data_IF_582216940440
#
_entry.id   IF_582216940440
#
_cell.length_a   1.000
_cell.length_b   1.000
_cell.length_c   1.000
_cell.angle_alpha   90.00
_cell.angle_beta   90.00
_cell.angle_gamma   90.00
#
_symmetry.space_group_name_H-M   'P 1'
#
loop_
_entity.id
_entity.type
_entity.pdbx_description
1 polymer ?
#
# COMPACT_ATOMS: atom_id res chain seq x y z
N UNK A 1 22.96 -1.77 22.66
CA UNK A 1 22.62 -3.50 22.36
C UNK A 1 23.82 -3.99 23.06
N UNK A 2 23.23 -4.95 23.99
CA UNK A 2 24.24 -5.85 24.91
C UNK A 2 23.83 -7.32 24.30
N UNK A 3 24.74 -8.69 24.59
CA UNK A 3 24.99 -9.98 24.23
C UNK A 3 23.65 -10.19 24.53
N UNK A 4 22.52 -10.33 26.03
CA UNK A 4 22.08 -10.99 26.23
C UNK A 4 20.81 -10.45 24.96
N UNK A 5 20.22 -8.93 24.77
CA UNK A 5 19.48 -8.80 23.75
C UNK A 5 19.69 -9.51 22.35
N UNK A 6 20.88 -9.70 22.26
CA UNK A 6 21.21 -10.05 21.00
C UNK A 6 20.77 -11.78 20.72
N UNK A 7 21.62 -12.66 21.97
CA UNK A 7 20.98 -13.93 22.17
C UNK A 7 19.47 -14.20 22.44
N UNK A 8 18.78 -13.18 22.49
CA UNK A 8 17.30 -13.13 22.85
C UNK A 8 16.49 -13.14 21.40
N UNK A 9 17.12 -11.92 20.54
CA UNK A 9 16.90 -11.81 18.98
C UNK A 9 17.11 -13.01 18.29
N UNK A 10 18.12 -13.46 18.77
CA UNK A 10 18.53 -14.89 17.75
C UNK A 10 17.64 -15.97 17.96
N UNK A 11 17.32 -16.15 19.25
CA UNK A 11 16.25 -17.09 19.56
C UNK A 11 15.10 -17.16 18.64
N UNK A 12 14.26 -15.65 18.99
CA UNK A 12 13.06 -15.61 18.29
C UNK A 12 12.85 -15.65 16.69
N UNK A 13 14.48 -15.29 15.92
CA UNK A 13 14.40 -15.62 14.77
C UNK A 13 14.24 -17.09 14.52
N UNK A 14 14.90 -18.33 14.97
CA UNK A 14 15.50 -19.73 15.40
C UNK A 14 13.75 -20.33 15.19
N UNK A 15 13.32 -19.77 16.42
CA UNK A 15 11.54 -20.20 16.82
C UNK A 15 10.43 -19.67 15.62
N UNK A 16 11.06 -18.45 15.07
CA UNK A 16 10.19 -17.98 13.43
C UNK A 16 10.42 -18.87 12.39
N UNK A 17 11.25 -19.92 11.92
CA UNK A 17 11.95 -20.16 11.03
C UNK A 17 11.48 -21.52 11.61
N UNK A 18 11.62 -22.21 12.60
CA UNK A 18 10.79 -23.56 13.37
C UNK A 18 9.31 -23.65 12.81
N UNK A 19 9.00 -22.68 13.66
CA UNK A 19 7.54 -22.78 13.50
C UNK A 19 7.12 -22.82 12.05
N UNK A 20 7.11 -21.47 11.14
CA UNK A 20 7.21 -21.98 9.64
C UNK A 20 7.38 -22.85 9.06
N UNK A 21 8.69 -23.98 9.88
CA UNK A 21 8.85 -25.19 8.74
C UNK A 21 7.99 -26.53 9.23
N UNK A 22 7.24 -26.10 10.17
CA UNK A 22 6.25 -27.13 11.03
C UNK A 22 5.24 -27.20 10.16
N UNK A 23 4.71 -25.55 10.23
CA UNK A 23 3.66 -24.98 9.46
C UNK A 23 3.29 -25.40 7.29
N UNK A 24 4.37 -24.94 7.18
CA UNK A 24 4.31 -25.17 6.02
C UNK A 24 5.43 -26.06 5.13
N UNK A 25 5.66 -27.47 6.29
CA UNK A 25 6.55 -28.36 5.50
C UNK A 25 8.04 -28.27 4.87
N UNK A 26 8.58 -26.91 5.62
CA UNK A 26 9.85 -26.61 4.91
C UNK A 26 10.16 -25.45 5.34
N UNK A 27 11.65 -24.95 4.80
CA UNK A 27 11.90 -23.86 5.84
C UNK A 27 11.36 -22.45 4.77
N UNK A 28 11.22 -21.28 5.73
CA UNK A 28 11.06 -19.83 4.73
C UNK A 28 12.36 -19.82 3.88
N UNK A 29 11.99 -18.95 2.62
CA UNK A 29 12.82 -18.12 1.96
C UNK A 29 13.31 -17.11 2.89
N UNK A 30 14.62 -16.32 2.63
CA UNK A 30 15.07 -15.22 3.31
C UNK A 30 14.10 -13.74 2.84
N UNK A 31 13.49 -14.08 1.39
CA UNK A 31 12.44 -13.08 1.07
C UNK A 31 11.22 -13.32 2.21
N UNK A 32 10.49 -14.50 2.55
CA UNK A 32 9.24 -14.77 3.49
C UNK A 32 9.62 -14.63 4.97
N UNK A 33 10.69 -15.18 5.17
CA UNK A 33 11.57 -14.40 6.81
C UNK A 33 11.42 -12.72 7.05
N UNK A 34 11.47 -12.21 5.97
CA UNK A 34 11.80 -10.36 6.33
C UNK A 34 10.16 -10.29 6.14
N UNK A 35 9.69 -10.59 5.32
CA UNK A 35 8.13 -10.64 5.35
C UNK A 35 7.32 -10.76 6.69
N UNK A 36 7.54 -11.98 7.50
CA UNK A 36 7.79 -12.14 8.48
C UNK A 36 7.82 -11.40 9.62
N UNK A 37 8.95 -10.81 9.96
CA UNK A 37 9.49 -10.17 10.53
C UNK A 37 9.22 -8.59 10.41
N UNK A 38 9.08 -7.92 8.84
CA UNK A 38 7.84 -6.67 8.49
C UNK A 38 6.71 -6.56 9.23
N UNK A 39 6.15 -7.83 9.04
CA UNK A 39 4.74 -7.51 9.65
C UNK A 39 4.48 -7.38 11.22
N UNK A 40 5.23 -7.69 11.56
CA UNK A 40 5.55 -7.77 13.05
C UNK A 40 5.76 -5.75 13.75
N UNK A 41 6.36 -4.87 13.00
CA UNK A 41 6.35 -3.56 12.86
C UNK A 41 5.09 -2.73 13.03
N UNK A 42 3.96 -3.18 12.50
CA UNK A 42 2.83 -2.51 12.24
C UNK A 42 2.09 -2.28 13.38
N UNK A 43 2.78 -0.88 14.15
CA UNK A 43 1.89 -0.07 14.76
C UNK A 43 0.50 0.76 14.42
N UNK A 44 -0.33 0.26 13.96
CA UNK A 44 -1.39 0.78 13.02
C UNK A 44 -1.38 1.13 11.47
N UNK A 45 -0.09 0.64 10.93
CA UNK A 45 0.14 1.04 9.52
C UNK A 45 0.70 -0.22 8.58
N UNK A 46 1.00 -0.18 7.45
CA UNK A 46 1.45 -0.83 6.67
C UNK A 46 2.86 -1.45 7.55
N UNK A 47 3.30 -2.85 7.39
CA UNK A 47 4.95 -2.78 7.51
C UNK A 47 5.79 -2.55 6.95
N UNK A 48 7.26 -1.87 7.04
CA UNK A 48 7.87 -1.32 6.34
C UNK A 48 8.50 -2.50 5.37
N UNK A 49 8.81 -2.77 4.22
CA UNK A 49 9.18 -3.64 3.72
C UNK A 49 11.06 -3.83 4.20
N UNK A 50 11.54 -5.08 4.36
CA UNK A 50 12.99 -5.20 4.72
C UNK A 50 13.00 -5.65 3.62
N UNK A 51 14.77 -5.33 2.81
CA UNK A 51 15.45 -5.98 1.87
C UNK A 51 16.97 -6.64 2.37
N UNK A 52 17.18 -7.24 2.04
CA UNK A 52 18.75 -8.14 1.92
C UNK A 52 19.43 -7.82 0.87
N UNK A 53 20.84 -8.05 1.55
CA UNK A 53 22.19 -7.80 0.59
C UNK A 53 23.36 -9.11 0.85
N UNK A 54 23.08 -9.92 0.07
CA UNK A 54 23.98 -10.90 0.07
C UNK A 54 25.29 -10.80 -0.23
N UNK A 55 26.19 -11.59 0.27
CA UNK A 55 27.79 -11.65 0.65
C UNK A 55 28.55 -11.28 -0.92
N UNK A 56 27.66 -11.72 -1.99
CA UNK A 56 28.11 -11.61 -3.33
C UNK A 56 27.31 -10.66 -4.15
N UNK A 57 27.22 -9.79 -3.36
CA UNK A 57 26.01 -8.77 -3.39
C UNK A 57 24.44 -8.67 -4.37
N UNK A 58 24.10 -9.90 -4.47
CA UNK A 58 22.92 -10.24 -5.08
C UNK A 58 22.06 -9.92 -3.91
N UNK A 59 20.66 -9.50 -4.53
CA UNK A 59 19.56 -9.28 -3.28
C UNK A 59 19.25 -10.70 -3.32
N UNK A 60 17.97 -11.20 -2.02
CA UNK A 60 17.19 -12.37 -2.58
C UNK A 60 16.52 -12.32 -3.68
N UNK A 61 16.43 -13.23 -4.54
CA UNK A 61 15.49 -13.48 -5.76
C UNK A 61 14.08 -13.76 -5.40
N UNK A 62 13.53 -13.25 -6.26
CA UNK A 62 11.74 -13.06 -5.81
C UNK A 62 11.83 -14.35 -6.13
N UNK A 63 11.08 -15.55 -5.50
CA UNK A 63 10.19 -17.04 -5.59
C UNK A 63 9.82 -16.69 -7.18
N UNK A 64 9.78 -17.46 -8.11
CA UNK A 64 8.98 -17.85 -8.73
C UNK A 64 7.44 -18.37 -8.02
N UNK A 65 7.41 -18.21 -7.05
CA UNK A 65 5.87 -18.87 -5.95
C UNK A 65 5.64 -17.87 -4.98
N UNK A 66 4.29 -17.28 -5.17
CA UNK A 66 3.58 -16.76 -4.03
C UNK A 66 4.87 -17.27 -2.99
N UNK A 67 4.56 -16.07 -1.68
CA UNK A 67 5.17 -15.96 -0.81
C UNK A 67 4.35 -16.91 0.08
N UNK A 68 4.45 -18.23 0.98
CA UNK A 68 4.42 -18.70 1.60
C UNK A 68 3.21 -18.02 3.28
N UNK A 69 4.07 -16.57 3.18
CA UNK A 69 4.15 -16.22 4.60
C UNK A 69 2.67 -15.60 4.93
N UNK A 70 1.82 -15.67 4.20
CA UNK A 70 -0.07 -15.62 4.39
C UNK A 70 -0.76 -16.50 5.07
N UNK A 71 0.02 -17.54 4.81
CA UNK A 71 -0.69 -19.11 5.47
C UNK A 71 -0.24 -19.09 6.49
N UNK A 72 0.36 -18.65 7.67
CA UNK A 72 0.64 -18.90 8.81
C UNK A 72 0.06 -18.30 9.89
N UNK A 73 -0.15 -19.36 10.60
CA UNK A 73 -1.21 -18.59 11.66
C UNK A 73 -0.55 -17.76 12.52
N UNK A 74 -0.88 -16.41 13.23
CA UNK A 74 -0.76 -15.62 14.33
C UNK A 74 0.38 -15.73 15.35
N UNK A 75 0.53 -16.86 15.85
CA UNK A 75 1.55 -17.09 16.63
C UNK A 75 3.36 -16.73 15.58
N UNK A 76 3.76 -17.18 14.85
CA UNK A 76 4.48 -16.64 14.07
C UNK A 76 5.03 -15.07 14.10
N UNK A 77 3.70 -14.45 14.10
CA UNK A 77 3.64 -12.88 13.36
C UNK A 77 3.94 -12.22 15.54
N UNK A 78 3.76 -12.77 15.85
CA UNK A 78 3.48 -12.33 17.46
C UNK A 78 5.09 -12.68 17.83
N UNK A 79 5.75 -13.69 17.56
CA UNK A 79 7.50 -13.60 17.40
C UNK A 79 7.69 -12.54 17.08
N UNK A 80 7.40 -11.96 15.69
CA UNK A 80 8.16 -11.07 15.14
C UNK A 80 7.68 -10.04 15.35
N UNK A 81 7.17 -9.42 16.41
CA UNK A 81 6.62 -8.11 16.71
C UNK A 81 7.28 -8.42 18.40
N UNK A 82 7.36 -9.77 19.02
CA UNK A 82 8.46 -9.51 20.12
C UNK A 82 9.72 -9.17 19.45
N UNK A 83 10.20 -9.75 18.32
CA UNK A 83 11.24 -9.84 18.07
C UNK A 83 12.24 -8.39 17.85
N UNK A 84 11.21 -7.43 17.36
CA UNK A 84 10.99 -6.16 16.92
C UNK A 84 10.85 -5.28 18.33
N UNK A 85 10.07 -5.41 18.85
CA UNK A 85 10.17 -4.79 20.33
C UNK A 85 10.93 -4.72 20.63
N UNK A 86 12.09 -5.78 21.38
CA UNK A 86 13.18 -6.22 21.53
C UNK A 86 14.13 -5.31 21.50
N UNK A 87 14.54 -5.46 19.98
CA UNK A 87 15.60 -4.44 18.94
C UNK A 87 15.57 -3.32 18.90
N UNK A 88 14.11 -2.79 18.89
CA UNK A 88 13.60 -1.17 18.72
C UNK A 88 14.29 -0.58 19.99
N UNK A 89 13.61 -1.32 20.99
CA UNK A 89 14.04 -0.84 22.41
C UNK A 89 15.73 -0.74 22.95
N UNK A 90 16.12 -1.68 22.44
CA UNK A 90 17.64 -1.95 22.35
C UNK A 90 18.52 -1.01 21.81
N UNK A 91 18.20 -0.62 20.95
CA UNK A 91 18.69 0.51 19.74
C UNK A 91 18.23 1.96 19.83
N UNK A 92 17.70 2.07 20.77
CA UNK A 92 16.61 3.71 21.05
C UNK A 92 15.66 3.65 19.69
N UNK A 93 15.05 2.94 19.02
CA UNK A 93 14.38 3.15 18.12
C UNK A 93 14.92 3.80 16.75
N UNK A 94 16.43 3.67 16.19
CA UNK A 94 16.86 4.31 15.31
C UNK A 94 17.26 3.16 14.18
N UNK A 95 16.50 3.68 12.95
CA UNK A 95 16.29 2.57 12.16
C UNK A 95 17.28 1.50 11.74
N UNK A 96 18.20 2.11 11.36
CA UNK A 96 19.89 1.82 11.08
C UNK A 96 20.80 0.91 11.74
N UNK A 97 19.95 1.27 13.23
CA UNK A 97 20.95 0.58 14.48
C UNK A 97 19.76 -0.84 14.64
N UNK A 98 18.37 -1.00 14.23
CA UNK A 98 17.74 -1.82 14.24
C UNK A 98 18.15 -3.07 13.15
N UNK A 99 18.50 -2.54 12.04
CA UNK A 99 18.89 -2.93 10.96
C UNK A 99 20.45 -3.98 11.31
N UNK A 100 21.04 -3.70 11.48
CA UNK A 100 22.07 -4.01 11.77
C UNK A 100 21.86 -4.75 13.06
N UNK A 101 21.29 -4.83 14.12
CA UNK A 101 20.71 -5.47 15.02
C UNK A 101 20.63 -7.02 14.52
N UNK A 102 18.94 -6.64 13.34
CA UNK A 102 18.68 -8.04 12.69
C UNK A 102 19.73 -8.83 12.02
N UNK A 103 20.85 -8.33 11.22
CA UNK A 103 21.41 -9.23 10.77
C UNK A 103 22.50 -9.77 11.77
N UNK A 104 22.95 -9.18 12.69
CA UNK A 104 23.24 -9.84 13.71
C UNK A 104 22.77 -11.05 14.20
N UNK A 105 21.77 -11.00 14.70
CA UNK A 105 21.01 -11.86 15.21
C UNK A 105 20.39 -12.89 14.53
N UNK A 106 20.17 -12.73 13.13
CA UNK A 106 20.18 -13.85 12.03
C UNK A 106 21.56 -14.56 11.93
N UNK A 107 22.37 -13.99 11.94
CA UNK A 107 23.88 -14.74 12.21
C UNK A 107 24.16 -15.65 13.17
N UNK A 108 23.76 -15.01 14.81
CA UNK A 108 23.39 -15.67 15.98
C UNK A 108 22.46 -16.79 15.91
N UNK A 109 21.24 -16.38 15.35
CA UNK A 109 20.34 -17.91 14.88
C UNK A 109 20.64 -19.23 14.54
N UNK A 110 21.76 -18.82 13.38
CA UNK A 110 22.48 -19.88 13.11
C UNK A 110 21.51 -20.39 11.71
N UNK A 111 20.04 -20.41 11.36
CA UNK A 111 19.19 -20.92 10.82
C UNK A 111 19.62 -21.02 9.26
N UNK A 112 19.26 -22.16 8.29
CA UNK A 112 19.00 -22.38 7.45
C UNK A 112 18.09 -22.24 6.25
N UNK A 113 17.98 -21.00 5.93
CA UNK A 113 16.71 -20.74 4.74
C UNK A 113 17.12 -21.57 3.42
N UNK A 114 15.60 -21.72 2.56
CA UNK A 114 15.54 -22.13 1.49
C UNK A 114 16.21 -21.87 0.47
N UNK A 115 16.68 -20.74 -0.09
CA UNK A 115 17.44 -20.08 -1.18
C UNK A 115 18.73 -19.30 -0.24
N UNK A 116 19.32 -19.14 1.13
CA UNK A 116 20.17 -18.62 1.41
C UNK A 116 20.58 -19.34 3.15
N UNK A 117 21.82 -19.14 3.42
CA UNK A 117 22.44 -19.05 4.78
C UNK A 117 22.08 -17.80 5.62
N UNK A 118 22.60 -17.90 6.90
CA UNK A 118 22.38 -16.74 7.53
C UNK A 118 23.51 -15.64 6.90
N UNK A 119 24.72 -17.01 7.09
CA UNK A 119 25.76 -16.11 7.22
C UNK A 119 26.17 -14.93 5.72
N UNK A 120 24.96 -15.63 4.59
CA UNK A 120 25.54 -15.14 3.46
C UNK A 120 24.73 -13.32 3.11
N UNK A 121 23.75 -13.04 4.46
CA UNK A 121 22.90 -11.91 4.44
C UNK A 121 24.33 -10.92 5.29
N UNK A 122 24.74 -9.82 4.72
CA UNK A 122 25.78 -9.05 4.91
C UNK A 122 24.88 -7.42 5.20
N UNK A 123 23.44 -7.01 4.71
CA UNK A 123 23.10 -6.12 5.12
C UNK A 123 21.20 -6.63 5.47
N UNK A 124 20.81 -5.48 5.95
CA UNK A 124 19.42 -5.73 5.80
C UNK A 124 18.89 -4.28 5.83
N UNK A 125 18.67 -3.83 5.13
CA UNK A 125 17.77 -2.58 5.00
C UNK A 125 16.52 -2.20 5.06
N UNK A 126 15.97 -1.41 5.66
CA UNK A 126 14.33 -1.03 5.08
C UNK A 126 14.76 -0.96 4.39
N UNK A 127 13.60 -1.61 2.82
CA UNK A 127 13.65 -0.78 1.51
C UNK A 127 13.40 0.85 1.85
N UNK A 128 13.98 1.86 1.45
CA UNK A 128 13.68 2.93 1.57
C UNK A 128 12.66 2.76 0.21
N UNK A 129 11.36 3.41 0.87
CA UNK A 129 10.50 3.69 -0.40
C UNK A 129 11.16 5.11 -1.05
N UNK A 130 11.78 4.74 -2.13
CA UNK A 130 11.70 5.50 -3.25
C UNK A 130 11.68 6.79 -2.51
N UNK A 131 11.90 8.20 -2.13
CA UNK A 131 11.61 9.20 -1.71
C UNK A 131 10.41 9.55 -2.81
N UNK A 132 9.08 9.52 -2.40
CA UNK A 132 8.15 8.88 -2.65
C UNK A 132 8.04 10.35 -3.84
N UNK A 133 8.08 10.29 -5.15
CA UNK A 133 8.16 11.29 -5.81
C UNK A 133 6.33 11.87 -5.70
N UNK A 134 6.52 13.29 -4.77
CA UNK A 134 4.99 14.30 -4.68
C UNK A 134 4.55 14.40 -5.44
N UNK A 135 3.55 13.45 -6.05
CA UNK A 135 2.85 14.00 -7.23
C UNK A 135 2.30 15.45 -7.07
N UNK A 136 2.13 16.02 -8.38
CA UNK A 136 1.63 17.56 -7.97
C UNK A 136 0.38 17.46 -8.81
N UNK A 137 -0.35 18.24 -8.47
CA UNK A 137 -1.87 18.48 -8.80
C UNK A 137 -1.29 18.86 -10.95
N UNK A 138 -2.61 18.19 -11.29
CA UNK A 138 -1.77 18.17 -12.68
C UNK A 138 -1.11 17.09 -13.69
N UNK A 139 -0.20 16.18 -12.10
CA UNK A 139 -0.21 15.09 -12.84
C UNK A 139 -0.75 13.99 -13.55
N UNK A 140 -0.52 13.41 -14.49
CA UNK A 140 -1.06 12.34 -14.81
C UNK A 140 -0.58 10.65 -14.63
N UNK A 141 -1.25 9.80 -13.85
CA UNK A 141 -1.42 8.27 -13.21
C UNK A 141 -1.57 7.76 -13.87
N UNK A 142 -0.96 6.36 -14.09
CA UNK A 142 -1.42 5.31 -14.94
C UNK A 142 -1.72 4.20 -13.33
N UNK A 143 -2.69 3.36 -13.63
CA UNK A 143 -3.35 2.00 -12.35
C UNK A 143 -3.26 1.05 -13.01
N UNK A 144 -2.98 -0.26 -12.54
CA UNK A 144 -3.05 -1.29 -13.75
C UNK A 144 -4.67 -2.04 -13.68
N UNK A 145 -5.22 -2.66 -14.75
CA UNK A 145 -6.25 -2.61 -15.22
C UNK A 145 -6.45 -4.40 -14.69
N UNK A 146 -7.10 -4.64 -14.16
CA UNK A 146 -6.92 -6.60 -13.82
C UNK A 146 -7.23 -7.57 -15.22
N UNK A 147 -7.47 -6.99 -16.12
CA UNK A 147 -7.68 -7.71 -17.25
C UNK A 147 -6.53 -6.92 -18.64
N UNK A 148 -5.67 -6.43 -17.90
CA UNK A 148 -4.44 -5.71 -18.84
C UNK A 148 -5.11 -4.18 -19.29
N UNK A 149 -3.99 -3.39 -19.80
CA UNK A 149 -4.31 -2.02 -19.91
C UNK A 149 -4.33 -1.16 -18.59
N UNK A 150 -4.40 -0.19 -18.48
CA UNK A 150 -4.33 1.08 -17.74
C UNK A 150 -5.58 2.11 -17.50
N UNK A 151 -5.96 2.20 -15.95
CA UNK A 151 -6.89 3.11 -16.05
C UNK A 151 -5.91 4.32 -15.57
N UNK A 152 -6.31 5.36 -16.23
CA UNK A 152 -5.79 6.83 -16.12
C UNK A 152 -6.71 7.93 -15.72
N UNK A 153 -5.49 8.60 -14.50
CA UNK A 153 -6.50 9.87 -13.56
C UNK A 153 -4.81 10.97 -13.81
N UNK A 154 -5.94 12.36 -13.64
CA UNK A 154 -5.66 13.25 -13.19
C UNK A 154 -5.55 13.83 -11.80
N UNK A 155 -4.09 13.91 -11.10
CA UNK A 155 -3.97 14.52 -9.40
C UNK A 155 -5.09 15.88 -9.90
N UNK A 156 -5.75 16.08 -9.22
CA UNK A 156 -6.98 16.89 -9.49
C UNK A 156 -7.15 18.17 -8.43
N UNK A 157 -6.83 17.62 -6.90
CA UNK A 157 -6.33 18.25 -5.61
C UNK A 157 -6.47 17.82 -4.47
N UNK A 158 -5.92 18.29 -3.28
CA UNK A 158 -4.85 17.63 -2.09
C UNK A 158 -5.78 18.44 -0.90
N UNK A 159 -6.75 17.71 -0.61
CA UNK A 159 -7.45 18.79 0.79
C UNK A 159 -7.57 17.69 2.12
N UNK A 160 -8.44 18.16 2.98
CA UNK A 160 -8.99 17.43 3.93
C UNK A 160 -8.81 16.58 4.24
N UNK A 161 -9.72 15.73 2.61
CA UNK A 161 -10.49 14.54 2.53
C UNK A 161 -9.15 13.79 1.95
N UNK A 162 -8.23 14.19 1.56
CA UNK A 162 -7.06 13.25 0.64
C UNK A 162 -6.52 13.90 -0.62
N UNK A 163 -6.38 13.49 -1.24
CA UNK A 163 -5.83 13.52 -2.72
C UNK A 163 -7.04 13.07 -3.36
N UNK A 164 -7.76 14.03 -4.30
CA UNK A 164 -8.91 13.89 -5.28
C UNK A 164 -8.17 13.85 -6.62
N UNK A 165 -8.67 12.78 -7.26
CA UNK A 165 -8.40 12.26 -8.84
C UNK A 165 -9.24 12.41 -9.53
N UNK A 166 -9.43 12.78 -10.64
CA UNK A 166 -10.00 12.95 -11.79
C UNK A 166 -9.82 11.65 -13.05
N UNK A 167 -10.55 10.50 -12.73
CA UNK A 167 -10.61 9.55 -13.56
C UNK A 167 -10.90 9.68 -14.81
N UNK A 168 -10.03 9.48 -15.87
CA UNK A 168 -10.46 9.19 -17.33
C UNK A 168 -11.36 7.92 -17.78
N UNK A 169 -12.09 8.28 -18.93
CA UNK A 169 -12.91 7.15 -18.95
C UNK A 169 -12.36 6.30 -19.61
N UNK A 170 -12.62 4.75 -19.26
CA UNK A 170 -12.21 3.75 -20.20
C UNK A 170 -10.51 3.66 -19.92
N UNK A 171 -9.85 2.22 -20.19
CA UNK A 171 -9.15 1.30 -20.46
C UNK A 171 -8.08 1.79 -21.35
N UNK A 172 -6.78 2.30 -21.22
CA UNK A 172 -5.81 2.84 -22.17
C UNK A 172 -4.80 1.32 -22.19
N UNK A 173 -4.70 0.93 -23.28
CA UNK A 173 -3.84 -0.32 -23.85
C UNK A 173 -2.71 -0.03 -23.20
N UNK A 174 -1.74 1.15 -22.77
CA UNK A 174 -0.79 1.69 -22.76
C UNK A 174 -0.47 2.56 -21.66
N UNK A 175 0.54 2.61 -20.89
CA UNK A 175 1.30 3.05 -19.80
C UNK A 175 1.63 4.60 -20.66
N UNK A 176 0.88 5.32 -21.42
CA UNK A 176 1.48 6.49 -21.91
C UNK A 176 0.47 7.57 -21.89
N UNK A 177 0.94 8.56 -21.48
CA UNK A 177 -0.03 9.93 -21.50
C UNK A 177 -1.35 9.42 -22.63
N UNK A 178 -2.30 10.16 -22.21
CA UNK A 178 -3.29 10.06 -23.54
C UNK A 178 -2.89 10.44 -24.29
N UNK A 179 -3.67 10.50 -25.96
CA UNK A 179 -2.98 11.11 -27.06
C UNK A 179 -4.56 11.76 -27.75
N UNK A 180 -4.29 13.00 -27.21
CA UNK A 180 -5.85 14.08 -27.89
C UNK A 180 -6.91 13.86 -26.75
N UNK A 181 -8.13 14.21 -27.07
CA UNK A 181 -9.01 15.26 -26.09
C UNK A 181 -9.39 13.52 -25.17
N UNK A 182 -9.62 14.39 -23.98
CA UNK A 182 -9.62 13.31 -22.52
C UNK A 182 -10.84 13.92 -22.23
N UNK A 183 -11.80 12.30 -21.80
CA UNK A 183 -13.31 12.99 -21.05
C UNK A 183 -12.95 12.49 -19.51
N UNK A 184 -12.90 12.82 -18.71
CA UNK A 184 -12.98 13.08 -17.06
C UNK A 184 -14.05 12.16 -16.97
N UNK A 185 -14.58 10.67 -16.19
CA UNK A 185 -15.57 10.15 -15.88
C UNK A 185 -16.17 10.37 -14.53
N UNK A 186 -15.39 10.50 -13.93
CA UNK A 186 -15.96 11.03 -12.43
C UNK A 186 -14.78 11.10 -11.52
N UNK A 187 -14.33 12.07 -10.68
CA UNK A 187 -13.43 12.25 -9.56
C UNK A 187 -13.71 11.43 -8.11
N UNK A 188 -12.59 10.89 -7.58
CA UNK A 188 -12.37 9.89 -6.69
C UNK A 188 -11.70 10.72 -5.32
N UNK A 189 -11.63 10.66 -4.50
CA UNK A 189 -11.03 10.46 -2.93
C UNK A 189 -10.10 9.21 -2.99
N UNK A 190 -8.94 9.95 -2.82
CA UNK A 190 -8.00 8.74 -1.88
C UNK A 190 -7.26 8.65 -1.40
N UNK A 191 -6.44 8.24 -0.41
CA UNK A 191 -5.05 8.29 0.30
C UNK A 191 -4.14 8.78 -0.44
N UNK A 192 -3.05 9.28 -0.17
CA UNK A 192 -1.74 9.81 -0.40
C UNK A 192 -0.88 8.42 -0.82
N UNK A 193 -1.35 6.84 -0.35
CA UNK A 193 -0.40 5.61 -0.20
C UNK A 193 0.11 5.10 -1.31
N UNK A 194 -1.08 4.76 -2.52
CA UNK A 194 -0.62 4.50 -4.09
C UNK A 194 0.17 5.30 -4.85
N UNK A 195 0.00 6.56 -4.22
CA UNK A 195 1.12 7.79 -5.20
C UNK A 195 2.38 7.12 -4.46
N UNK A 196 2.54 6.71 -2.79
CA UNK A 196 3.33 6.80 -2.42
C UNK A 196 4.40 5.12 -2.33
N UNK A 197 3.70 4.27 -2.80
CA UNK A 197 4.27 2.92 -2.88
C UNK A 197 4.33 2.48 -3.98
N UNK A 198 4.19 3.54 -5.29
CA UNK A 198 4.58 3.28 -6.19
C UNK A 198 3.87 2.28 -7.34
N UNK A 199 2.55 1.72 -6.81
CA UNK A 199 1.84 1.19 -7.57
C UNK A 199 1.08 1.97 -8.51
N UNK A 200 1.27 3.45 -8.77
CA UNK A 200 0.89 4.17 -9.78
C UNK A 200 2.24 4.75 -10.78
N UNK A 201 1.94 5.03 -11.97
CA UNK A 201 2.99 5.12 -12.90
C UNK A 201 2.38 6.85 -13.29
N UNK A 202 3.57 7.09 -13.29
CA UNK A 202 3.45 8.92 -13.83
C UNK A 202 3.59 8.42 -15.48
N UNK A 203 2.51 9.56 -15.76
CA UNK A 203 2.47 8.89 -17.44
C UNK A 203 2.93 10.31 -17.98
N UNK A 204 3.02 11.89 -16.91
CA UNK A 204 3.20 13.17 -17.69
C UNK A 204 2.64 13.81 -16.45
N UNK A 205 2.39 15.20 -16.47
CA UNK A 205 1.88 16.38 -16.33
C UNK A 205 0.94 17.12 -17.47
N UNK A 206 -0.48 17.10 -17.02
CA UNK A 206 -1.24 18.50 -18.12
C UNK A 206 -2.27 19.64 -17.17
N UNK A 207 -1.89 20.62 -17.18
CA UNK A 207 -2.36 21.70 -16.52
C UNK A 207 -3.96 22.23 -17.16
N UNK A 208 -4.22 21.40 -18.01
CA UNK A 208 -5.68 21.76 -18.90
C UNK A 208 -6.57 20.78 -18.64
N UNK A 209 -6.01 19.53 -17.79
CA UNK A 209 -6.90 18.67 -17.13
C UNK A 209 -7.14 18.91 -15.76
N UNK A 210 -6.74 20.03 -15.15
CA UNK A 210 -7.22 20.34 -14.01
C UNK A 210 -8.28 20.91 -13.69
N UNK A 211 -9.50 19.87 -12.70
CA UNK A 211 -10.72 21.10 -12.76
C UNK A 211 -10.93 22.38 -12.14
N UNK A 212 -11.68 23.38 -13.00
CA UNK A 212 -11.60 24.49 -13.08
C UNK A 212 -12.09 25.07 -11.17
N UNK A 213 -12.90 24.04 -10.77
CA UNK A 213 -12.85 23.90 -9.25
C UNK A 213 -12.43 23.02 -8.57
N UNK A 214 -12.13 23.10 -7.41
CA UNK A 214 -11.69 21.47 -6.47
C UNK A 214 -12.96 20.66 -6.74
N UNK A 215 -13.03 19.22 -6.55
CA UNK A 215 -14.02 17.94 -6.72
C UNK A 215 -14.68 18.12 -5.44
N UNK A 216 -16.02 18.13 -5.43
CA UNK A 216 -16.20 17.83 -3.44
C UNK A 216 -16.46 16.59 -3.28
N UNK A 217 -16.72 16.57 -2.42
CA UNK A 217 -16.61 15.10 -1.43
C UNK A 217 -18.02 14.47 -1.53
N UNK A 218 -19.10 13.74 -2.40
CA UNK A 218 -20.11 13.21 -2.19
C UNK A 218 -20.69 12.15 -1.35
N UNK A 219 -21.66 11.76 -1.00
CA UNK A 219 -22.24 11.41 0.39
C UNK A 219 -23.56 10.47 -0.49
N UNK A 220 -23.84 9.29 -0.36
CA UNK A 220 -24.47 8.47 -0.69
C UNK A 220 -25.95 9.17 0.26
N UNK A 221 -27.38 8.57 -0.14
CA UNK A 221 -28.47 9.23 0.74
C UNK A 221 -28.28 8.25 1.75
N UNK A 222 -28.55 8.05 2.98
CA UNK A 222 -28.38 7.04 4.14
C UNK A 222 -29.82 6.71 4.75
N UNK A 223 -30.48 5.89 4.42
CA UNK A 223 -31.63 5.38 4.43
C UNK A 223 -32.25 5.68 5.64
N UNK A 224 -31.39 5.69 6.57
CA UNK A 224 -31.85 5.48 8.38
C UNK A 224 -31.99 7.00 8.61
N UNK A 225 -30.83 7.81 8.07
CA UNK A 225 -31.15 9.31 8.19
C UNK A 225 -31.23 10.12 7.33
N UNK A 226 -32.05 10.21 6.34
CA UNK A 226 -32.69 11.14 5.66
C UNK A 226 -32.61 12.64 5.77
N UNK A 227 -32.58 12.90 6.89
CA UNK A 227 -32.33 14.43 6.96
C UNK A 227 -30.85 15.29 7.02
N UNK A 228 -30.34 14.28 7.49
CA UNK A 228 -28.50 14.88 7.17
C UNK A 228 -28.13 14.53 5.78
N UNK A 229 -28.33 14.09 4.73
CA UNK A 229 -28.00 13.38 3.69
C UNK A 229 -28.85 13.94 2.68
N UNK A 230 -30.27 13.89 2.79
CA UNK A 230 -31.51 14.38 1.78
C UNK A 230 -31.85 13.03 0.72
N UNK A 231 -32.64 13.26 -0.04
CA UNK A 231 -33.44 12.19 -0.75
C UNK A 231 -32.48 11.56 -1.93
N UNK A 232 -31.57 12.86 -2.25
CA UNK A 232 -30.15 12.43 -3.09
C UNK A 232 -28.89 12.52 -2.85
N UNK A 233 -28.87 12.26 -1.44
CA UNK A 233 -27.50 12.51 -1.22
C UNK A 233 -26.71 13.85 -0.96
N UNK A 234 -25.74 14.29 -0.45
CA UNK A 234 -24.94 15.39 -0.31
C UNK A 234 -23.94 15.77 -0.63
N UNK A 235 -23.36 16.62 -0.85
CA UNK A 235 -22.06 16.89 -1.69
C UNK A 235 -21.11 18.13 -0.13
N UNK A 236 -20.00 17.90 0.25
CA UNK A 236 -19.71 18.18 0.93
C UNK A 236 -17.80 19.00 0.34
N UNK A 237 -18.00 20.44 0.23
CA UNK A 237 -16.96 21.45 0.00
C UNK A 237 -15.65 20.74 0.58
N UNK A 238 -14.17 21.31 -0.10
CA UNK A 238 -13.09 20.80 0.63
C UNK A 238 -13.05 22.02 1.86
N UNK A 239 -13.60 22.96 1.56
CA UNK A 239 -13.72 23.94 2.89
C UNK A 239 -14.91 23.51 4.63
N UNK A 240 -15.86 22.13 3.90
CA UNK A 240 -16.28 21.73 5.34
C UNK A 240 -18.20 22.24 5.10
N UNK A 241 -18.43 23.04 4.01
CA UNK A 241 -19.54 23.49 3.52
C UNK A 241 -20.19 22.12 3.33
N UNK A 242 -21.59 21.79 3.49
CA UNK A 242 -22.39 20.74 3.23
C UNK A 242 -23.50 21.56 2.30
N UNK A 243 -24.07 20.84 1.20
CA UNK A 243 -24.99 21.21 0.45
C UNK A 243 -25.87 19.38 -0.13
N UNK A 244 -27.12 19.73 0.18
CA UNK A 244 -27.41 18.61 -0.50
C UNK A 244 -27.89 18.60 -2.22
N UNK A 245 -27.64 17.20 -2.95
CA UNK A 245 -27.47 17.09 -4.39
C UNK A 245 -29.37 17.49 -4.40
N UNK A 246 -29.15 17.58 -6.20
CA UNK A 246 -30.71 17.72 -6.82
C UNK A 246 -30.59 16.56 -7.53
N UNK A 247 -31.57 15.74 -8.15
CA UNK A 247 -31.68 14.25 -8.64
C UNK A 247 -30.64 14.35 -9.91
N UNK A 248 -30.44 15.79 -10.89
CA UNK A 248 -30.08 16.04 -12.08
C UNK A 248 -28.52 15.81 -11.49
N UNK A 249 -28.11 16.56 -10.24
CA UNK A 249 -26.77 16.10 -10.18
C UNK A 249 -26.47 14.70 -9.58
N UNK A 250 -27.15 14.17 -8.55
CA UNK A 250 -27.23 12.65 -8.25
C UNK A 250 -26.77 11.85 -9.25
N UNK A 251 -27.76 11.84 -10.37
CA UNK A 251 -27.63 11.09 -11.37
C UNK A 251 -25.94 11.64 -12.80
N UNK A 252 -25.98 12.87 -12.38
CA UNK A 252 -24.16 13.03 -13.15
C UNK A 252 -23.50 12.55 -12.63
N UNK A 253 -23.07 12.81 -11.46
CA UNK A 253 -22.00 11.86 -10.31
C UNK A 253 -22.30 10.32 -10.51
N UNK A 254 -23.50 10.40 -10.33
CA UNK A 254 -23.71 8.53 -10.54
C UNK A 254 -23.79 7.97 -8.53
N UNK A 255 -24.08 9.09 -7.62
CA UNK A 255 -24.81 8.46 -6.59
C UNK A 255 -25.51 7.96 -6.62
N UNK A 256 -26.92 8.17 -7.38
CA UNK A 256 -27.86 7.30 -7.30
C UNK A 256 -28.03 5.56 -7.84
N UNK A 257 -26.94 5.59 -8.25
CA UNK A 257 -26.40 4.41 -9.04
C UNK A 257 -25.97 3.02 -7.93
N UNK A 258 -26.74 2.55 -8.08
CA UNK A 258 -26.64 0.77 -7.05
C UNK A 258 -24.95 0.72 -7.21
N UNK A 259 -23.73 0.37 -6.15
CA UNK A 259 -22.58 0.65 -6.18
C UNK A 259 -22.10 1.81 -6.04
N UNK A 260 -22.61 2.72 -6.14
CA UNK A 260 -22.03 3.83 -5.49
C UNK A 260 -21.23 3.99 -4.31
N UNK A 261 -19.83 3.90 -4.09
CA UNK A 261 -18.83 4.18 -2.94
C UNK A 261 -18.07 5.57 -3.37
N UNK A 262 -17.89 6.11 -1.98
CA UNK A 262 -16.77 7.26 -2.47
C UNK A 262 -15.40 6.29 -1.13
N UNK A 263 -14.49 5.95 -1.86
CA UNK A 263 -12.88 4.66 -2.58
C UNK A 263 -12.57 5.70 -1.05
N UNK A 264 -11.74 5.11 0.04
CA UNK A 264 -10.86 5.33 0.67
C UNK A 264 -9.43 5.07 1.08
N UNK A 265 -9.35 4.14 0.64
CA UNK A 265 -7.90 2.99 0.40
C UNK A 265 -7.83 2.54 -1.57
N UNK A 266 -6.52 2.67 -1.59
CA UNK A 266 -5.97 2.64 -3.18
C UNK A 266 -6.36 1.26 -3.30
N UNK A 267 -6.31 0.05 -2.81
CA UNK A 267 -6.96 -1.41 -3.15
C UNK A 267 -8.37 -0.97 -3.68
N UNK A 268 -9.47 -0.33 -2.76
CA UNK A 268 -10.28 -0.50 -3.19
C UNK A 268 -10.70 0.36 -4.18
N UNK A 269 -9.94 1.35 -4.58
CA UNK A 269 -9.94 1.62 -5.73
C UNK A 269 -9.77 1.18 -7.03
N UNK A 270 -8.65 0.61 -7.25
CA UNK A 270 -8.30 -0.53 -8.24
C UNK A 270 -9.00 -1.40 -7.99
N UNK A 271 -9.96 -2.09 -7.42
CA UNK A 271 -10.61 -2.89 -6.99
C UNK A 271 -12.15 -2.18 -7.59
N UNK A 272 -12.43 -1.07 -7.29
CA UNK A 272 -13.77 -0.59 -7.57
C UNK A 272 -13.47 -0.59 -8.89
N UNK A 273 -12.56 -0.15 -9.95
CA UNK A 273 -12.66 0.60 -11.16
C UNK A 273 -12.35 -0.49 -12.38
N UNK A 274 -11.74 -1.76 -11.60
CA UNK A 274 -12.22 -3.00 -12.28
C UNK A 274 -13.31 -3.62 -11.96
N UNK A 275 -13.88 -3.72 -10.66
CA UNK A 275 -15.28 -4.42 -10.88
C UNK A 275 -16.43 -3.34 -11.57
N UNK A 276 -16.22 -2.30 -11.84
CA UNK A 276 -17.17 -2.01 -12.83
C UNK A 276 -16.92 -2.80 -14.34
N UNK A 277 -16.08 -3.12 -14.67
CA UNK A 277 -16.31 -4.19 -15.88
C UNK A 277 -17.19 -5.28 -16.71
N UNK A 278 -18.07 -5.91 -15.45
CA UNK A 278 -19.02 -6.50 -15.39
C UNK A 278 -20.61 -6.30 -15.75
N UNK A 279 -21.09 -5.11 -16.28
CA UNK A 279 -21.99 -4.54 -16.54
C UNK A 279 -21.68 -3.93 -18.23
#
# INVERSE_FOLDING_TARGET
MNGADLARAGRLIYEIVVEFTDEMAGPPTLAELLEIISSGMADGGHPPKLDAVLRDGRRPAKSGRPSRAGDLNDAVFVLAANLLAGLTSASDGRPDTVSAALVTALHDAGVILADATAEDVTAITTASRQPSRKYRIGDLVALQATGGGFHVAVVAARNRFGTAIAVVKGVQPTDAAPAGPVVIERNYYTDDQGLHDGGWFLLGHDDSLIPAAEPEFYYAPVPWDPDEAGEYGLAESPGGATRLLSAEEAAAVGVDQPGFTQVWGEKELADHLNSRRTG
#
